data_IF_677371654333
#
_entry.id   IF_677371654333
#
_cell.length_a   1.000
_cell.length_b   1.000
_cell.length_c   1.000
_cell.angle_alpha   90.00
_cell.angle_beta   90.00
_cell.angle_gamma   90.00
#
_symmetry.space_group_name_H-M   'P 1'
#
loop_
_entity.id
_entity.type
_entity.pdbx_description
1 polymer ?
#
# COMPACT_ATOMS: atom_id res chain seq x y z
N UNK A 1 -53.67 -7.97 -50.96
CA UNK A 1 -53.78 -7.14 -49.84
C UNK A 1 -53.85 -6.78 -48.94
N UNK A 2 -52.58 -7.47 -48.21
CA UNK A 2 -51.78 -7.25 -47.94
C UNK A 2 -51.16 -5.45 -46.98
N UNK A 3 -51.66 -5.30 -46.23
CA UNK A 3 -50.45 -4.27 -45.77
C UNK A 3 -51.39 -3.97 -43.77
N UNK A 4 -51.43 -4.70 -42.97
CA UNK A 4 -51.80 -3.96 -41.66
C UNK A 4 -51.22 -4.69 -40.37
N UNK A 5 -50.25 -5.87 -40.81
CA UNK A 5 -49.72 -6.69 -39.54
C UNK A 5 -48.17 -6.07 -39.06
N UNK A 6 -47.13 -4.82 -39.70
CA UNK A 6 -46.18 -5.01 -39.40
C UNK A 6 -46.12 -3.70 -38.46
N UNK A 7 -46.50 -2.61 -38.43
CA UNK A 7 -46.99 -1.33 -37.08
C UNK A 7 -46.97 -2.07 -35.53
N UNK A 8 -47.08 -3.36 -35.29
CA UNK A 8 -47.74 -3.26 -33.83
C UNK A 8 -46.02 -4.18 -33.24
N UNK A 9 -45.36 -5.06 -34.56
CA UNK A 9 -44.86 -5.54 -33.73
C UNK A 9 -42.76 -4.94 -33.57
N UNK A 10 -43.22 -3.69 -34.51
CA UNK A 10 -41.64 -2.85 -34.49
C UNK A 10 -41.58 -2.20 -33.04
N UNK A 11 -42.67 -1.56 -32.20
CA UNK A 11 -42.28 -1.17 -31.27
C UNK A 11 -42.60 -2.13 -30.20
N UNK A 12 -42.40 -3.10 -30.17
CA UNK A 12 -42.43 -3.96 -28.66
C UNK A 12 -40.87 -4.71 -28.75
N UNK A 13 -39.99 -3.97 -29.69
CA UNK A 13 -38.68 -4.39 -30.08
C UNK A 13 -37.75 -3.98 -29.86
N UNK A 14 -38.11 -2.38 -29.74
CA UNK A 14 -37.41 -1.50 -29.00
C UNK A 14 -37.20 -0.89 -27.95
N UNK A 15 -37.86 -1.81 -26.47
CA UNK A 15 -38.26 -2.14 -25.17
C UNK A 15 -37.30 -3.33 -24.62
N UNK A 16 -36.44 -3.52 -25.34
CA UNK A 16 -36.00 -5.23 -24.98
C UNK A 16 -34.49 -4.59 -25.02
N UNK A 17 -33.83 -4.66 -23.31
CA UNK A 17 -32.78 -4.96 -23.11
C UNK A 17 -31.32 -3.58 -23.11
N UNK A 18 -31.87 -2.61 -23.05
CA UNK A 18 -31.47 -1.21 -22.37
C UNK A 18 -31.25 -1.80 -20.76
N UNK A 19 -31.05 -2.95 -20.11
CA UNK A 19 -30.96 -3.41 -19.13
C UNK A 19 -29.67 -4.30 -18.66
N UNK A 20 -28.37 -3.79 -19.51
CA UNK A 20 -27.33 -4.17 -18.73
C UNK A 20 -26.42 -3.38 -18.93
N UNK A 21 -26.47 -2.55 -17.82
CA UNK A 21 -25.97 -1.19 -17.01
C UNK A 21 -26.20 -1.48 -15.57
N UNK A 22 -26.22 -2.68 -14.56
CA UNK A 22 -26.23 -2.48 -13.44
C UNK A 22 -24.61 -3.13 -12.82
N UNK A 23 -23.88 -2.50 -12.06
CA UNK A 23 -23.52 -2.40 -11.31
C UNK A 23 -22.19 -2.26 -11.81
N UNK A 24 -21.35 -1.08 -12.47
CA UNK A 24 -20.02 -0.93 -12.26
C UNK A 24 -20.33 -0.34 -10.87
N UNK A 25 -19.74 -0.84 -9.59
CA UNK A 25 -19.17 -1.06 -8.46
C UNK A 25 -18.24 0.00 -8.43
N UNK A 26 -18.25 1.36 -8.46
CA UNK A 26 -16.91 2.27 -8.02
C UNK A 26 -16.75 1.49 -6.95
N UNK A 27 -15.64 0.93 -6.55
CA UNK A 27 -15.06 0.67 -5.25
C UNK A 27 -14.15 1.89 -5.19
N UNK A 28 -14.07 2.84 -3.57
CA UNK A 28 -13.49 4.04 -3.80
C UNK A 28 -11.76 3.70 -3.40
N UNK A 29 -11.45 3.68 -4.59
CA UNK A 29 -9.69 3.90 -4.97
C UNK A 29 -9.12 4.88 -4.08
N UNK A 30 -8.28 4.53 -3.17
CA UNK A 30 -7.19 5.31 -2.80
C UNK A 30 -6.45 5.82 -3.62
N UNK A 31 -6.48 6.80 -3.71
CA UNK A 31 -5.54 7.93 -4.97
C UNK A 31 -4.01 8.37 -4.31
N UNK A 32 -4.17 7.89 -2.70
CA UNK A 32 -2.59 8.06 -2.25
C UNK A 32 -2.65 7.50 -0.65
N UNK A 33 -0.92 7.02 -0.18
CA UNK A 33 -0.99 6.50 0.92
C UNK A 33 -1.42 6.26 2.15
N UNK A 34 -1.92 6.02 2.99
CA UNK A 34 -2.52 6.46 4.33
C UNK A 34 -1.53 6.92 5.29
N UNK A 35 -0.96 7.74 5.44
CA UNK A 35 0.34 8.68 6.33
C UNK A 35 0.12 8.87 7.60
N UNK A 36 -1.09 8.60 8.19
CA UNK A 36 -1.18 8.80 9.59
C UNK A 36 -2.63 8.07 10.24
N UNK A 37 -2.52 8.05 11.47
CA UNK A 37 -3.85 7.19 11.54
C UNK A 37 -3.91 5.86 11.73
N UNK A 38 -4.90 5.16 11.51
CA UNK A 38 -5.41 3.49 11.23
C UNK A 38 -6.69 3.88 10.58
N UNK A 39 -6.74 2.80 9.55
CA UNK A 39 -7.80 2.13 9.01
C UNK A 39 -9.00 1.77 9.74
N UNK A 40 -10.24 2.94 9.96
CA UNK A 40 -11.50 2.38 11.00
C UNK A 40 -12.20 0.62 9.89
N UNK A 41 -12.29 1.54 8.75
CA UNK A 41 -13.63 0.57 8.17
C UNK A 41 -12.41 -0.41 7.06
N UNK A 42 -11.88 -1.52 7.50
CA UNK A 42 -11.57 -2.34 6.16
C UNK A 42 -12.51 -3.06 5.60
N UNK A 43 -11.95 -3.09 3.85
CA UNK A 43 -12.52 -3.26 2.55
C UNK A 43 -11.69 -4.16 1.73
N UNK A 44 -11.64 -5.81 2.05
CA UNK A 44 -10.56 -6.39 1.38
C UNK A 44 -10.24 -5.87 0.13
N UNK A 45 -11.66 -5.40 -0.80
CA UNK A 45 -11.17 -5.42 -1.84
C UNK A 45 -10.87 -3.57 -2.79
N UNK A 46 -10.11 -3.08 -1.44
CA UNK A 46 -9.29 -1.79 -1.58
C UNK A 46 -7.52 -2.34 -1.26
N UNK A 47 -7.50 -1.72 -2.24
CA UNK A 47 -5.92 -1.35 -2.21
C UNK A 47 -5.05 0.00 -1.54
N UNK A 48 -4.80 -0.66 0.12
CA UNK A 48 -4.34 0.87 0.44
C UNK A 48 -3.34 1.05 0.34
N UNK A 49 -2.24 0.45 -0.57
CA UNK A 49 -1.03 1.23 -0.93
C UNK A 49 -1.33 1.72 -2.62
N UNK A 50 -1.74 2.18 -3.12
CA UNK A 50 -1.59 2.71 -4.13
C UNK A 50 -0.91 3.54 -4.48
N UNK A 51 0.41 4.46 -3.99
CA UNK A 51 1.62 4.47 -4.49
C UNK A 51 2.23 3.76 -3.83
N UNK A 52 3.08 3.18 -5.45
CA UNK A 52 3.85 1.91 -5.47
C UNK A 52 5.33 2.34 -5.35
N UNK A 53 6.42 2.13 -4.87
CA UNK A 53 7.70 2.04 -5.10
C UNK A 53 8.20 1.28 -6.31
N UNK A 54 8.94 2.55 -7.28
CA UNK A 54 9.75 2.05 -8.71
C UNK A 54 11.40 1.89 -8.10
N UNK A 55 11.60 0.49 -8.36
CA UNK A 55 13.29 0.11 -8.05
C UNK A 55 13.94 0.22 -9.30
N UNK A 56 14.70 1.57 -9.67
CA UNK A 56 15.78 1.82 -11.02
C UNK A 56 17.09 0.92 -10.55
N UNK A 57 17.68 1.08 -9.72
CA UNK A 57 19.39 0.91 -9.18
C UNK A 57 19.09 -0.27 -8.35
N UNK A 58 18.44 -0.49 -6.88
CA UNK A 58 18.70 -1.31 -6.00
C UNK A 58 18.43 -2.55 -6.30
N UNK A 59 19.43 -3.43 -5.53
CA UNK A 59 19.56 -5.11 -5.95
C UNK A 59 19.28 -5.73 -5.04
N UNK A 60 19.71 -5.19 -3.59
CA UNK A 60 19.71 -5.68 -2.09
C UNK A 60 18.29 -6.32 -1.49
N UNK A 61 17.30 -6.01 -2.32
CA UNK A 61 15.82 -5.90 -1.89
C UNK A 61 14.81 -5.61 -2.94
N UNK A 62 13.31 -6.30 -2.52
CA UNK A 62 12.09 -6.40 -3.49
C UNK A 62 10.98 -5.88 -2.42
N UNK A 63 10.36 -5.17 -3.18
CA UNK A 63 8.50 -4.94 -2.92
C UNK A 63 7.88 -5.35 -3.53
N UNK A 64 6.68 -6.08 -2.64
CA UNK A 64 5.46 -6.73 -3.11
C UNK A 64 3.91 -6.43 -2.24
N UNK A 65 3.41 -5.86 -3.23
CA UNK A 65 1.75 -5.07 -2.79
C UNK A 65 0.52 -6.01 -2.68
N UNK A 66 0.26 -6.33 -1.61
CA UNK A 66 -0.81 -7.18 -1.42
C UNK A 66 -2.02 -6.98 -0.81
N UNK A 67 -2.86 -5.85 -1.43
CA UNK A 67 -3.94 -4.85 -1.00
C UNK A 67 -3.34 -4.30 0.12
N UNK A 68 -3.74 -4.71 2.01
CA UNK A 68 -3.51 -4.00 2.61
C UNK A 68 -2.25 -4.40 3.75
N UNK A 69 -1.02 -4.67 2.84
CA UNK A 69 0.13 -4.86 3.51
C UNK A 69 0.72 -4.92 1.78
N UNK A 70 2.11 -5.00 2.24
CA UNK A 70 3.18 -4.90 1.51
C UNK A 70 4.22 -6.20 2.11
N UNK A 71 5.05 -6.86 2.09
CA UNK A 71 6.01 -7.91 1.82
C UNK A 71 7.63 -6.85 1.20
N UNK A 72 8.61 -6.57 2.21
CA UNK A 72 9.34 -6.71 1.52
C UNK A 72 10.67 -7.53 1.98
N UNK A 73 11.42 -8.30 1.28
CA UNK A 73 12.66 -8.95 0.71
C UNK A 73 13.68 -8.15 1.03
N UNK A 74 14.57 -8.36 1.90
CA UNK A 74 15.78 -7.74 1.89
C UNK A 74 16.61 -9.47 1.88
N UNK A 75 17.37 -9.20 0.31
CA UNK A 75 17.89 -10.40 0.52
C UNK A 75 19.48 -10.56 0.17
N UNK A 76 19.97 -8.71 0.57
CA UNK A 76 21.54 -8.42 0.80
C UNK A 76 21.79 -7.50 1.65
N UNK A 77 21.06 -7.71 2.70
CA UNK A 77 21.48 -6.56 4.19
C UNK A 77 22.93 -6.34 4.31
N UNK A 78 23.97 -7.03 4.41
CA UNK A 78 25.34 -6.45 4.11
C UNK A 78 26.07 -7.25 2.81
N UNK A 79 27.71 -7.00 2.64
CA UNK A 79 27.90 -7.10 1.77
C UNK A 79 28.34 -8.71 1.73
N UNK A 80 28.35 -9.60 1.04
CA UNK A 80 28.32 -11.44 0.96
C UNK A 80 27.36 -12.02 2.29
N UNK A 81 26.58 -11.64 2.67
CA UNK A 81 25.02 -11.76 3.47
C UNK A 81 24.30 -13.45 2.93
N UNK A 82 24.58 -14.52 3.74
CA UNK A 82 24.16 -15.67 3.11
C UNK A 82 22.60 -15.86 3.98
N UNK A 83 21.87 -14.69 4.34
CA UNK A 83 20.30 -14.60 5.31
C UNK A 83 19.81 -13.33 4.32
N UNK A 84 18.83 -13.84 3.99
CA UNK A 84 18.19 -12.54 3.93
C UNK A 84 16.44 -12.13 5.23
N UNK A 85 15.80 -11.05 5.34
CA UNK A 85 15.11 -10.82 6.12
C UNK A 85 13.89 -10.09 5.52
N UNK A 86 12.61 -10.89 6.02
CA UNK A 86 11.32 -10.74 5.16
C UNK A 86 10.90 -9.78 6.44
N UNK A 87 10.19 -8.56 6.16
CA UNK A 87 9.35 -7.86 6.61
C UNK A 87 7.95 -7.78 6.09
N UNK A 88 6.81 -7.90 6.98
CA UNK A 88 5.64 -7.46 6.39
C UNK A 88 5.11 -6.70 7.07
N UNK A 89 4.67 -5.36 5.92
CA UNK A 89 4.42 -4.15 6.69
C UNK A 89 2.83 -3.90 6.77
N UNK A 90 2.41 -3.77 7.53
CA UNK A 90 0.80 -3.89 7.41
C UNK A 90 0.07 -2.68 7.82
N UNK A 91 -0.41 -1.98 7.02
CA UNK A 91 -1.45 -0.98 7.12
C UNK A 91 -2.63 -0.66 8.31
N UNK A 92 -1.84 0.19 9.45
CA UNK A 92 -2.83 0.34 10.54
C UNK A 92 -4.03 -0.05 10.39
N UNK A 93 -4.75 -0.94 11.57
CA UNK A 93 -6.45 -0.61 11.62
C UNK A 93 -7.05 -2.04 10.19
N UNK A 94 -5.97 -2.58 9.87
CA UNK A 94 -6.21 -3.66 8.64
C UNK A 94 -5.83 -5.17 9.23
N UNK A 95 -6.13 -6.13 9.18
CA UNK A 95 -6.18 -7.76 9.66
C UNK A 95 -4.49 -7.67 9.25
N UNK A 96 -4.34 -8.45 10.03
CA UNK A 96 -2.63 -9.25 10.07
C UNK A 96 -2.68 -10.42 9.09
N UNK A 97 -2.11 -10.54 7.99
CA UNK A 97 -2.04 -11.46 6.94
C UNK A 97 -1.85 -12.80 7.82
N UNK A 98 -1.72 -14.03 6.47
CA UNK A 98 -0.82 -15.26 7.21
C UNK A 98 0.79 -14.99 7.23
N UNK A 99 1.61 -14.53 8.39
CA UNK A 99 2.87 -14.46 8.62
C UNK A 99 3.72 -15.53 8.09
N UNK A 100 4.80 -15.62 7.26
CA UNK A 100 5.42 -16.44 6.69
C UNK A 100 6.99 -16.91 8.21
N UNK A 101 7.19 -18.21 8.23
CA UNK A 101 8.51 -18.25 9.35
C UNK A 101 9.44 -17.34 9.22
N UNK A 102 9.74 -16.67 9.95
CA UNK A 102 10.99 -16.06 10.63
C UNK A 102 10.75 -14.67 10.03
N UNK A 103 9.42 -14.17 9.18
CA UNK A 103 9.14 -12.87 8.83
C UNK A 103 9.19 -11.81 10.23
N UNK A 104 9.27 -10.22 10.05
CA UNK A 104 8.77 -10.06 11.29
C UNK A 104 8.06 -8.47 10.74
N UNK A 105 6.99 -8.36 11.44
CA UNK A 105 5.63 -7.83 10.95
C UNK A 105 5.67 -6.06 12.13
N UNK A 106 5.33 -5.08 11.14
CA UNK A 106 5.25 -3.62 11.26
C UNK A 106 3.77 -3.39 10.68
N UNK A 107 3.25 -2.94 11.95
CA UNK A 107 2.23 -1.80 11.46
C UNK A 107 3.02 -0.17 10.59
N UNK A 108 2.37 0.26 9.23
CA UNK A 108 2.93 1.00 8.82
C UNK A 108 1.30 2.41 8.27
N UNK A 109 1.46 3.55 9.27
CA UNK A 109 2.48 4.50 9.34
C UNK A 109 3.33 4.35 10.48
N UNK A 110 4.87 4.20 10.31
CA UNK A 110 5.69 3.89 12.05
C UNK A 110 5.29 5.35 12.70
N UNK A 111 4.90 5.30 13.74
CA UNK A 111 4.25 6.37 14.78
C UNK A 111 5.79 7.10 15.43
N UNK A 112 6.35 5.65 15.92
CA UNK A 112 7.73 6.20 16.94
C UNK A 112 8.82 4.98 16.32
N UNK A 113 10.16 5.51 16.26
CA UNK A 113 10.98 4.53 16.10
C UNK A 113 12.27 5.31 17.13
N UNK A 114 13.25 4.30 17.20
CA UNK A 114 14.79 4.68 17.62
C UNK A 114 15.85 4.49 16.00
N UNK A 115 16.63 5.68 15.87
CA UNK A 115 17.69 5.52 15.11
C UNK A 115 18.66 5.24 16.17
N UNK A 116 19.22 4.00 15.31
CA UNK A 116 21.00 3.25 15.67
C UNK A 116 21.96 4.35 15.23
N UNK A 117 21.80 4.78 14.36
CA UNK A 117 23.00 5.39 13.55
C UNK A 117 23.12 6.96 13.45
N UNK A 118 23.36 7.66 12.98
CA UNK A 118 23.37 9.28 13.22
C UNK A 118 23.06 9.25 11.59
N UNK A 119 23.88 8.08 10.63
CA UNK A 119 23.71 8.12 8.86
C UNK A 119 22.04 7.82 8.98
N UNK A 120 21.51 7.80 9.02
CA UNK A 120 19.86 7.94 8.57
C UNK A 120 19.57 8.94 9.02
N UNK A 121 19.57 10.10 9.90
CA UNK A 121 18.81 11.43 9.89
C UNK A 121 19.03 12.37 9.09
N UNK A 122 19.85 12.00 7.87
CA UNK A 122 19.37 13.25 6.79
C UNK A 122 17.98 12.46 6.07
N UNK A 123 18.58 11.26 5.70
CA UNK A 123 17.33 10.50 4.69
C UNK A 123 16.00 10.46 5.31
N UNK A 124 16.10 10.75 6.79
CA UNK A 124 14.79 10.88 7.54
C UNK A 124 14.01 12.21 7.48
N UNK A 125 15.11 13.19 7.39
CA UNK A 125 14.95 14.71 7.47
C UNK A 125 14.08 14.83 5.63
N UNK A 126 14.78 14.06 4.76
CA UNK A 126 13.97 14.20 3.89
C UNK A 126 12.89 13.39 3.02
N UNK A 127 12.52 12.19 3.99
CA UNK A 127 11.48 11.40 4.04
C UNK A 127 10.40 12.27 5.16
N UNK A 128 10.56 13.90 5.60
CA UNK A 128 9.69 13.88 6.46
C UNK A 128 9.53 12.96 7.87
N UNK A 129 10.07 12.56 8.33
CA UNK A 129 9.98 11.25 8.67
C UNK A 129 10.58 11.74 10.65
N UNK A 130 10.89 12.68 10.56
CA UNK A 130 12.33 13.05 11.79
C UNK A 130 10.89 13.24 13.15
N UNK A 131 9.71 14.09 12.44
CA UNK A 131 8.47 13.61 13.62
C UNK A 131 8.38 12.53 14.49
N UNK A 132 8.42 11.25 13.96
CA UNK A 132 8.38 9.88 14.72
C UNK A 132 9.77 9.73 15.14
N UNK A 133 10.55 10.30 15.37
CA UNK A 133 12.13 9.54 16.07
C UNK A 133 12.08 10.44 17.46
N UNK A 134 11.94 9.45 17.88
CA UNK A 134 11.94 9.84 19.89
C UNK A 134 12.65 9.11 20.33
N UNK A 135 14.00 9.06 19.63
CA UNK A 135 15.51 8.57 20.72
C UNK A 135 17.21 7.86 19.11
N UNK A 136 17.98 8.52 19.76
CA UNK A 136 19.23 7.79 19.17
C UNK A 136 20.06 7.13 19.74
N UNK A 137 20.98 6.33 19.46
CA UNK A 137 21.86 5.34 19.24
C UNK A 137 22.54 6.41 20.84
N UNK A 138 22.78 7.28 20.15
CA UNK A 138 23.76 8.28 20.93
C UNK A 138 23.70 9.74 20.43
N UNK A 139 23.82 10.60 21.25
CA UNK A 139 23.44 11.64 21.49
C UNK A 139 24.15 12.99 21.06
N UNK A 140 25.89 12.26 21.31
CA UNK A 140 27.28 13.18 21.23
C UNK A 140 27.09 14.30 19.74
N UNK A 141 26.81 13.16 18.51
CA UNK A 141 26.97 13.92 17.64
C UNK A 141 26.23 14.33 16.73
N UNK A 142 24.73 14.72 16.87
CA UNK A 142 23.66 15.26 16.69
C UNK A 142 23.39 16.33 16.83
N UNK A 143 22.84 16.70 15.78
CA UNK A 143 22.81 19.27 15.95
C UNK A 143 21.78 18.86 14.81
N UNK A 144 20.86 19.56 15.16
CA UNK A 144 19.87 19.91 13.85
C UNK A 144 19.58 21.61 13.90
N UNK A 145 19.63 22.44 12.88
CA UNK A 145 20.02 23.38 12.78
C UNK A 145 18.89 24.17 13.03
N UNK A 146 17.90 25.18 13.67
CA UNK A 146 16.78 26.10 13.62
C UNK A 146 16.59 27.06 12.53
#
# INVERSE_FOLDING_TARGET
MHITRITRITFLLTLVLFAAVSGVSVTAELTENIKSGAVENYDPAVDYFPEKASIDHATGFSVTYHGHYKKVVVSSPWKNAKQAFTYILVQRGTPTPDIPEGATVFSVPAERFVALSTTYLPHLEAAGALSSLVGLGTLKYVNTPR
#
